data_IF_938017952746
#
_entry.id   IF_938017952746
#
_cell.length_a   1.000
_cell.length_b   1.000
_cell.length_c   1.000
_cell.angle_alpha   90.00
_cell.angle_beta   90.00
_cell.angle_gamma   90.00
#
_symmetry.space_group_name_H-M   'P 1'
#
loop_
_entity.id
_entity.type
_entity.pdbx_description
1 polymer ?
#
# COMPACT_ATOMS: atom_id res chain seq x y z
N UNK A 1 11.02 -12.82 -15.56
CA UNK A 1 10.52 -12.99 -16.89
C UNK A 1 8.89 -12.93 -17.17
N UNK A 2 8.60 -12.04 -18.18
CA UNK A 2 7.27 -11.61 -18.48
C UNK A 2 6.97 -13.27 -19.59
N UNK A 3 5.46 -13.13 -19.38
CA UNK A 3 4.94 -13.94 -20.29
C UNK A 3 5.05 -13.74 -21.52
N UNK A 4 5.32 -12.54 -21.66
CA UNK A 4 5.01 -12.41 -23.37
C UNK A 4 6.72 -12.52 -23.88
N UNK A 5 7.84 -12.17 -22.81
CA UNK A 5 9.06 -12.31 -23.25
C UNK A 5 9.20 -14.09 -23.49
N UNK A 6 8.49 -14.69 -22.68
CA UNK A 6 8.63 -15.92 -23.03
C UNK A 6 8.43 -16.59 -24.16
N UNK A 7 7.09 -15.81 -24.51
CA UNK A 7 6.44 -16.83 -25.32
C UNK A 7 7.26 -16.12 -26.71
N UNK A 8 7.98 -14.97 -26.69
CA UNK A 8 9.01 -14.65 -27.76
C UNK A 8 10.08 -15.94 -27.73
N UNK A 9 10.74 -16.38 -26.46
CA UNK A 9 12.08 -17.01 -26.47
C UNK A 9 11.77 -18.35 -26.73
N UNK A 10 10.43 -19.11 -26.64
CA UNK A 10 10.30 -19.86 -27.02
C UNK A 10 9.82 -20.32 -28.59
N UNK A 11 10.18 -19.54 -29.59
CA UNK A 11 10.00 -19.22 -31.22
C UNK A 11 11.45 -20.45 -31.38
N UNK A 12 10.86 -21.06 -32.45
CA UNK A 12 11.42 -22.30 -32.86
C UNK A 12 12.73 -21.63 -33.85
N UNK A 13 12.76 -20.38 -34.31
CA UNK A 13 13.43 -19.70 -34.74
C UNK A 13 14.49 -18.91 -34.22
N UNK A 14 14.26 -18.97 -33.26
CA UNK A 14 15.44 -18.29 -32.13
C UNK A 14 16.73 -19.22 -32.06
N UNK A 15 17.89 -19.32 -32.01
CA UNK A 15 19.22 -20.13 -31.19
C UNK A 15 18.98 -20.10 -30.16
N UNK A 16 19.69 -21.47 -29.58
CA UNK A 16 19.63 -21.49 -27.96
C UNK A 16 20.55 -20.60 -27.54
N UNK A 17 21.31 -20.41 -27.93
CA UNK A 17 22.72 -19.35 -27.58
C UNK A 17 22.14 -17.82 -27.36
N UNK A 18 21.27 -17.79 -28.51
CA UNK A 18 20.56 -16.30 -28.23
C UNK A 18 19.61 -16.68 -27.26
N UNK A 19 18.79 -17.35 -26.92
CA UNK A 19 17.74 -17.09 -25.87
C UNK A 19 18.32 -17.19 -24.58
N UNK A 20 19.90 -18.19 -23.81
CA UNK A 20 20.64 -17.91 -23.09
C UNK A 20 21.09 -16.78 -22.83
N UNK A 21 21.75 -15.93 -23.96
CA UNK A 21 22.39 -14.15 -23.65
C UNK A 21 20.47 -13.60 -23.20
N UNK A 22 20.15 -13.56 -24.07
CA UNK A 22 18.81 -13.00 -23.63
C UNK A 22 18.55 -12.89 -22.60
N UNK A 23 17.85 -13.99 -22.02
CA UNK A 23 17.66 -14.41 -20.64
C UNK A 23 18.10 -14.31 -19.36
N UNK A 24 19.76 -14.71 -19.64
CA UNK A 24 20.57 -14.81 -18.02
C UNK A 24 21.70 -13.30 -18.45
N UNK A 25 21.76 -12.80 -19.32
CA UNK A 25 22.93 -11.99 -19.85
C UNK A 25 22.30 -10.29 -19.90
N UNK A 26 21.58 -10.05 -20.93
CA UNK A 26 21.29 -8.94 -21.66
C UNK A 26 20.10 -8.39 -20.65
N UNK A 27 18.97 -9.43 -19.84
CA UNK A 27 18.36 -9.08 -19.02
C UNK A 27 18.57 -8.55 -17.58
N UNK A 28 19.78 -8.56 -17.41
CA UNK A 28 20.98 -8.68 -15.78
C UNK A 28 21.11 -7.40 -16.00
N UNK A 29 21.75 -6.82 -17.45
CA UNK A 29 22.12 -5.62 -17.83
C UNK A 29 21.03 -4.76 -17.09
N UNK A 30 20.22 -4.87 -18.42
CA UNK A 30 19.11 -4.04 -18.28
C UNK A 30 18.39 -3.75 -16.80
N UNK A 31 18.38 -4.73 -15.77
CA UNK A 31 17.84 -5.35 -14.75
C UNK A 31 18.67 -3.95 -13.79
N UNK A 32 19.85 -3.60 -13.86
CA UNK A 32 20.89 -2.68 -13.32
C UNK A 32 21.09 -1.76 -13.77
N UNK A 33 20.56 -1.01 -14.86
CA UNK A 33 20.19 0.05 -15.89
C UNK A 33 21.73 0.61 -16.81
N UNK A 34 22.62 -1.17 -16.91
CA UNK A 34 23.97 -1.02 -17.37
C UNK A 34 23.23 -1.37 -19.14
N UNK A 35 22.35 -0.34 -19.82
CA UNK A 35 21.80 -1.27 -21.22
C UNK A 35 23.18 -0.74 -22.34
N UNK A 36 24.01 -0.77 -22.00
CA UNK A 36 25.66 -0.74 -23.31
C UNK A 36 26.48 -2.31 -23.62
N UNK A 37 26.33 -2.36 -24.98
CA UNK A 37 26.82 -3.46 -25.28
C UNK A 37 28.37 -3.61 -25.35
N UNK A 38 28.75 -4.68 -24.57
CA UNK A 38 30.29 -4.85 -24.84
C UNK A 38 30.46 -6.19 -25.53
N UNK A 39 30.96 -6.05 -26.20
CA UNK A 39 31.22 -7.21 -27.25
C UNK A 39 32.23 -8.40 -26.89
N UNK A 40 33.02 -7.52 -26.11
CA UNK A 40 33.92 -9.04 -25.38
C UNK A 40 33.48 -9.35 -24.25
N UNK A 41 32.67 -8.55 -23.61
CA UNK A 41 31.93 -9.17 -22.43
C UNK A 41 30.82 -10.47 -22.63
N UNK A 42 30.28 -9.94 -24.09
CA UNK A 42 29.42 -10.79 -24.55
C UNK A 42 29.96 -12.11 -25.21
N UNK A 43 31.30 -11.72 -25.56
CA UNK A 43 31.75 -13.44 -26.51
C UNK A 43 32.08 -14.19 -25.28
N UNK A 44 32.99 -13.64 -24.52
CA UNK A 44 33.43 -13.88 -23.06
C UNK A 44 31.94 -14.98 -22.42
N UNK A 45 30.71 -13.87 -22.26
CA UNK A 45 29.87 -15.02 -21.66
C UNK A 45 29.11 -15.86 -22.69
N UNK A 46 29.82 -16.53 -23.70
CA UNK A 46 29.38 -17.12 -24.39
C UNK A 46 30.21 -18.48 -24.72
N UNK A 47 31.48 -18.34 -23.89
CA UNK A 47 32.58 -18.91 -23.91
C UNK A 47 32.18 -20.30 -23.04
N UNK A 48 31.94 -21.23 -23.00
CA UNK A 48 32.30 -22.62 -22.08
C UNK A 48 33.48 -23.77 -22.25
N UNK A 49 33.45 -24.26 -21.34
CA UNK A 49 34.55 -24.93 -21.18
C UNK A 49 33.65 -26.55 -21.08
N UNK A 50 32.87 -26.53 -21.06
CA UNK A 50 31.74 -27.91 -20.78
C UNK A 50 32.38 -29.14 -21.89
N UNK A 51 33.26 -30.27 -20.90
CA UNK A 51 33.20 -31.52 -21.86
C UNK A 51 32.38 -31.96 -23.10
N UNK A 52 31.19 -31.84 -23.02
CA UNK A 52 30.19 -31.80 -24.20
C UNK A 52 30.49 -30.89 -25.13
N UNK A 53 30.32 -29.60 -24.92
CA UNK A 53 29.75 -28.55 -25.97
C UNK A 53 31.09 -27.38 -25.11
N UNK A 54 32.36 -27.24 -25.58
CA UNK A 54 33.07 -26.55 -25.16
C UNK A 54 33.04 -25.53 -25.98
N UNK A 55 33.14 -24.16 -25.95
CA UNK A 55 32.68 -23.07 -26.63
C UNK A 55 34.11 -22.25 -26.43
N UNK A 56 34.02 -21.51 -28.03
CA UNK A 56 35.46 -20.13 -27.77
C UNK A 56 34.84 -19.03 -27.84
N UNK A 57 35.49 -17.92 -27.04
CA UNK A 57 34.45 -16.52 -27.44
C UNK A 57 35.10 -15.86 -28.76
N UNK A 58 34.32 -16.07 -29.54
CA UNK A 58 33.45 -15.18 -31.16
C UNK A 58 32.66 -13.95 -31.09
N UNK A 59 33.43 -12.91 -31.35
CA UNK A 59 32.89 -11.49 -31.98
C UNK A 59 31.58 -11.74 -32.97
N UNK A 60 31.84 -12.91 -33.58
CA UNK A 60 31.13 -12.53 -35.08
C UNK A 60 29.53 -13.43 -34.90
N UNK A 61 30.19 -14.13 -33.75
CA UNK A 61 28.71 -15.08 -33.25
C UNK A 61 28.36 -14.48 -32.37
N UNK A 62 28.64 -13.54 -31.53
CA UNK A 62 28.09 -12.59 -30.44
C UNK A 62 27.36 -11.32 -31.03
N UNK A 63 28.10 -11.11 -32.37
CA UNK A 63 26.96 -10.23 -33.61
C UNK A 63 25.58 -10.55 -33.80
N UNK A 64 25.56 -12.17 -34.21
CA UNK A 64 25.10 -12.78 -34.73
C UNK A 64 23.89 -12.69 -34.12
N UNK A 65 24.30 -13.97 -32.88
CA UNK A 65 23.31 -13.82 -31.98
C UNK A 65 22.18 -11.91 -31.30
N UNK A 66 23.08 -10.96 -31.59
CA UNK A 66 22.07 -9.84 -31.06
C UNK A 66 21.92 -9.26 -32.42
N UNK A 67 22.17 -9.64 -33.40
CA UNK A 67 21.55 -9.07 -34.90
C UNK A 67 19.91 -10.47 -34.71
N UNK A 68 19.85 -11.43 -34.39
CA UNK A 68 19.02 -12.32 -34.35
C UNK A 68 17.71 -12.04 -33.25
N UNK A 69 18.01 -11.71 -32.10
CA UNK A 69 17.58 -11.03 -31.58
C UNK A 69 16.90 -9.49 -31.38
N UNK A 70 17.23 -8.76 -32.18
CA UNK A 70 16.64 -7.89 -32.94
C UNK A 70 16.12 -8.30 -33.59
N UNK A 71 16.15 -8.46 -34.79
CA UNK A 71 15.29 -9.22 -35.60
C UNK A 71 14.04 -9.86 -35.38
N UNK A 72 14.06 -10.47 -34.21
CA UNK A 72 13.07 -11.38 -33.38
C UNK A 72 12.24 -10.01 -32.37
N UNK A 73 12.64 -8.53 -32.17
CA UNK A 73 12.27 -7.40 -31.42
C UNK A 73 12.29 -8.00 -30.37
N UNK A 74 13.15 -8.68 -29.74
CA UNK A 74 13.57 -9.12 -27.95
C UNK A 74 14.33 -8.10 -27.83
N UNK A 75 15.23 -7.63 -28.42
CA UNK A 75 16.14 -6.24 -28.28
C UNK A 75 16.08 -5.24 -29.44
N UNK A 76 16.28 -3.74 -28.81
CA UNK A 76 16.13 -2.83 -30.15
C UNK A 76 17.60 -2.04 -29.67
N UNK A 77 18.16 -1.52 -30.95
CA UNK A 77 19.35 -0.90 -31.15
C UNK A 77 18.75 0.75 -31.06
N UNK A 78 19.39 1.52 -29.70
CA UNK A 78 19.02 2.90 -29.63
C UNK A 78 20.26 4.13 -30.85
N UNK A 79 21.37 2.92 -31.08
CA UNK A 79 21.92 4.18 -31.86
C UNK A 79 21.85 3.39 -33.38
N UNK A 80 22.35 4.35 -34.16
CA UNK A 80 22.25 3.69 -35.68
C UNK A 80 23.46 3.21 -36.31
N UNK A 81 24.55 2.82 -35.52
CA UNK A 81 25.69 2.43 -35.80
C UNK A 81 25.38 0.95 -36.81
N UNK A 82 26.61 0.77 -37.19
CA UNK A 82 26.68 -0.80 -37.69
C UNK A 82 27.34 -1.64 -36.76
N UNK A 83 27.90 -1.27 -35.59
CA UNK A 83 28.40 -2.49 -34.76
C UNK A 83 27.87 -2.51 -33.48
N UNK A 84 27.79 -3.74 -33.17
CA UNK A 84 26.78 -3.76 -31.82
C UNK A 84 28.02 -3.51 -30.42
N UNK A 85 29.65 -3.00 -30.49
CA UNK A 85 30.36 -2.17 -29.44
C UNK A 85 29.77 -0.83 -29.21
N UNK A 86 29.57 -0.73 -28.22
CA UNK A 86 29.44 0.45 -27.10
C UNK A 86 28.09 0.94 -27.38
N UNK A 87 27.34 0.22 -28.15
CA UNK A 87 25.62 0.34 -28.57
C UNK A 87 25.40 0.56 -27.06
N UNK A 88 23.95 1.54 -27.31
CA UNK A 88 22.78 1.70 -26.33
C UNK A 88 21.87 0.23 -26.46
N UNK A 89 21.23 -0.42 -26.01
CA UNK A 89 20.20 -1.24 -26.48
C UNK A 89 18.79 -0.96 -25.59
N UNK A 90 17.92 -1.11 -25.85
CA UNK A 90 16.51 -1.56 -25.39
C UNK A 90 15.80 -2.60 -24.66
N UNK A 91 15.35 -3.12 -24.25
CA UNK A 91 14.59 -4.30 -24.07
C UNK A 91 12.60 -4.32 -23.93
N UNK A 92 12.80 -4.41 -25.35
CA UNK A 92 10.95 -3.51 -25.53
C UNK A 92 9.83 -3.86 -24.70
N UNK A 93 9.88 -5.68 -24.59
CA UNK A 93 9.04 -6.28 -23.78
C UNK A 93 9.37 -6.73 -22.41
N UNK A 94 10.88 -5.74 -21.78
CA UNK A 94 10.94 -5.88 -20.58
C UNK A 94 10.78 -4.71 -19.60
N UNK A 95 9.37 -5.04 -18.91
CA UNK A 95 9.11 -4.13 -17.69
C UNK A 95 9.97 -4.63 -16.27
N UNK A 96 10.36 -3.39 -16.05
CA UNK A 96 11.11 -3.42 -15.00
C UNK A 96 10.12 -3.48 -13.71
N UNK A 97 9.96 -4.56 -12.98
CA UNK A 97 9.22 -5.05 -11.48
C UNK A 97 10.04 -3.84 -10.56
N UNK A 98 9.71 -2.75 -10.52
CA UNK A 98 9.86 -1.89 -9.57
C UNK A 98 10.46 -2.72 -8.34
N UNK A 99 10.83 -3.47 -7.92
CA UNK A 99 10.69 -3.66 -6.22
C UNK A 99 11.22 -2.76 -5.24
N UNK A 100 9.86 -1.96 -4.77
CA UNK A 100 10.27 -0.49 -3.95
C UNK A 100 11.09 -1.67 -2.63
N UNK A 101 12.20 -1.02 -2.80
CA UNK A 101 12.81 -1.28 -1.37
C UNK A 101 12.29 -0.50 -0.31
N UNK A 102 11.86 -1.67 0.47
CA UNK A 102 11.04 -0.97 1.59
C UNK A 102 11.82 0.32 2.40
N UNK A 103 11.37 1.42 1.97
CA UNK A 103 11.73 2.38 3.10
C UNK A 103 12.49 2.24 4.39
N UNK A 104 13.41 3.12 4.52
CA UNK A 104 13.53 3.27 6.33
C UNK A 104 12.34 3.58 6.95
N UNK A 105 12.16 2.76 8.08
CA UNK A 105 11.64 3.20 9.48
C UNK A 105 11.99 4.26 9.64
N UNK A 106 10.38 5.15 9.90
CA UNK A 106 10.39 6.62 10.17
C UNK A 106 9.64 6.99 11.41
N UNK A 107 9.98 8.36 12.12
CA UNK A 107 8.56 8.32 13.26
C UNK A 107 7.77 9.03 12.38
N UNK A 108 6.60 9.01 12.92
CA UNK A 108 5.01 9.97 12.20
C UNK A 108 5.62 11.16 12.45
N UNK A 109 5.04 11.80 11.27
CA UNK A 109 5.69 12.75 11.03
C UNK A 109 3.65 13.59 10.68
N UNK A 110 3.68 14.94 10.82
CA UNK A 110 2.33 16.02 10.80
C UNK A 110 1.87 16.11 9.37
N UNK A 111 2.87 15.84 8.49
CA UNK A 111 2.82 15.69 6.97
C UNK A 111 2.26 14.72 6.70
N UNK A 112 2.49 13.52 7.26
CA UNK A 112 2.61 11.96 6.81
C UNK A 112 1.02 11.42 6.16
N UNK A 113 1.65 11.21 4.67
CA UNK A 113 -0.09 11.04 4.32
C UNK A 113 0.02 9.29 3.64
N UNK A 114 -0.90 8.71 3.90
CA UNK A 114 -0.63 7.32 2.93
C UNK A 114 -0.82 7.26 1.40
N UNK A 115 0.19 6.09 1.33
CA UNK A 115 0.36 6.07 -0.40
C UNK A 115 -0.70 5.44 -1.66
N UNK A 116 -0.31 5.43 -2.19
CA UNK A 116 -1.28 5.53 -3.59
C UNK A 116 -1.57 3.92 -3.65
N UNK A 117 -1.30 2.78 -2.69
CA UNK A 117 -1.16 1.65 -2.31
C UNK A 117 -2.58 1.37 -1.31
N UNK A 118 -2.64 2.40 -0.36
CA UNK A 118 -3.17 2.15 0.75
C UNK A 118 -4.68 1.50 0.58
N UNK A 119 -5.61 1.56 -0.47
CA UNK A 119 -6.40 1.40 -1.00
C UNK A 119 -6.66 -0.36 -0.51
N UNK A 120 -5.50 -1.10 -0.69
CA UNK A 120 -5.19 -2.60 -1.37
C UNK A 120 -5.10 -3.09 0.37
N UNK A 121 -3.93 -2.29 1.46
CA UNK A 121 -3.89 -1.81 2.58
C UNK A 121 -4.97 -2.55 3.19
N UNK A 122 -5.85 -1.74 2.96
CA UNK A 122 -6.99 -1.31 3.77
C UNK A 122 -7.62 -2.72 3.49
N UNK A 123 -8.10 -2.95 2.31
CA UNK A 123 -8.91 -4.56 2.12
C UNK A 123 -8.16 -5.30 3.38
N UNK A 124 -6.99 -5.72 3.06
CA UNK A 124 -5.97 -6.73 3.49
C UNK A 124 -6.28 -6.76 4.95
N UNK A 125 -6.37 -5.86 5.57
CA UNK A 125 -6.82 -5.38 6.89
C UNK A 125 -8.26 -5.50 7.49
N UNK A 126 -9.73 -5.90 6.23
CA UNK A 126 -10.82 -6.26 6.06
C UNK A 126 -11.47 -5.05 6.15
N UNK A 127 -10.81 -3.73 5.72
CA UNK A 127 -11.54 -2.72 5.80
C UNK A 127 -11.54 -2.37 4.03
N UNK A 128 -13.24 -2.64 3.75
CA UNK A 128 -13.97 -2.88 2.77
C UNK A 128 -14.20 -1.36 2.01
N UNK A 129 -14.82 -0.52 2.65
CA UNK A 129 -14.28 1.19 2.12
C UNK A 129 -12.93 1.51 2.21
N UNK A 130 -12.13 1.83 1.58
CA UNK A 130 -10.83 2.78 2.07
C UNK A 130 -10.83 4.12 2.39
N UNK A 131 -11.77 4.66 2.36
CA UNK A 131 -12.30 5.93 2.09
C UNK A 131 -12.35 6.81 4.20
N UNK A 132 -11.46 7.85 4.02
CA UNK A 132 -11.22 8.17 5.75
C UNK A 132 -11.30 10.25 5.58
N UNK A 133 -11.72 10.50 6.69
CA UNK A 133 -11.59 12.20 6.41
C UNK A 133 -10.64 12.54 7.06
N UNK A 134 -9.93 13.90 6.63
CA UNK A 134 -9.09 14.64 7.43
C UNK A 134 -9.07 15.01 9.07
N UNK A 135 -10.11 14.71 9.54
CA UNK A 135 -9.82 14.26 10.94
C UNK A 135 -9.36 13.08 11.16
N UNK A 136 -10.00 11.73 10.85
CA UNK A 136 -9.31 10.51 11.28
C UNK A 136 -8.00 10.55 10.71
N UNK A 137 -7.29 10.77 9.70
CA UNK A 137 -6.07 11.57 9.64
C UNK A 137 -5.20 12.39 10.57
N UNK A 138 -5.38 13.46 10.73
CA UNK A 138 -5.03 13.78 11.43
C UNK A 138 -5.54 13.72 13.10
N UNK A 139 -6.03 12.94 13.32
CA UNK A 139 -6.51 11.74 15.16
C UNK A 139 -5.59 11.12 14.74
N UNK A 140 -4.76 11.17 14.23
CA UNK A 140 -3.78 9.53 14.10
C UNK A 140 -2.68 9.98 14.20
N UNK A 141 -2.28 10.91 13.31
CA UNK A 141 -0.79 11.69 13.11
C UNK A 141 -0.78 12.21 14.50
N UNK A 142 -1.36 12.92 15.05
CA UNK A 142 -1.43 13.92 16.47
C UNK A 142 -0.74 12.53 17.88
N UNK A 143 -1.59 11.60 17.31
CA UNK A 143 -1.86 10.37 18.45
C UNK A 143 -0.36 9.55 18.37
N UNK A 144 0.35 9.55 17.23
CA UNK A 144 1.99 8.61 16.79
C UNK A 144 2.85 9.63 16.45
N UNK A 145 2.49 11.17 16.30
CA UNK A 145 3.74 12.07 16.49
C UNK A 145 4.37 12.10 18.38
N UNK A 146 3.40 12.08 18.97
CA UNK A 146 3.77 12.33 20.75
C UNK A 146 4.36 11.10 21.43
N UNK A 147 4.38 9.41 20.79
CA UNK A 147 5.14 7.98 20.52
C UNK A 147 6.72 8.26 19.52
N UNK A 148 7.25 7.68 20.58
CA UNK A 148 8.33 7.25 19.76
C UNK A 148 8.73 6.32 19.13
N UNK A 149 7.66 5.87 18.57
CA UNK A 149 7.67 4.54 17.58
C UNK A 149 8.08 4.35 15.92
N UNK A 150 9.28 4.21 15.44
CA UNK A 150 9.03 4.32 14.02
C UNK A 150 8.48 3.15 13.46
N UNK A 151 8.11 3.30 12.01
CA UNK A 151 7.78 1.98 11.02
C UNK A 151 8.18 2.65 9.44
N UNK A 152 7.70 1.75 9.05
CA UNK A 152 7.91 1.84 7.23
C UNK A 152 6.61 2.14 6.80
N UNK A 153 6.54 2.76 5.66
CA UNK A 153 5.38 3.26 5.51
C UNK A 153 4.08 2.48 5.28
N UNK A 154 4.42 0.92 5.05
CA UNK A 154 3.29 0.21 5.01
C UNK A 154 2.88 -0.51 6.43
N UNK A 155 4.04 -0.03 7.20
CA UNK A 155 3.54 -0.32 8.68
C UNK A 155 2.75 0.97 9.26
N UNK A 156 2.95 1.77 8.96
CA UNK A 156 2.35 3.20 9.27
C UNK A 156 0.27 2.97 8.42
N UNK A 157 0.52 2.66 7.23
CA UNK A 157 -0.52 2.64 6.46
C UNK A 157 -2.15 1.34 7.23
N UNK A 158 -0.93 0.24 7.40
CA UNK A 158 -1.19 -0.75 8.39
C UNK A 158 -2.28 -0.53 9.97
N UNK A 159 -1.45 0.11 10.70
CA UNK A 159 -2.22 0.78 11.91
C UNK A 159 -2.66 2.00 11.57
N UNK A 160 -3.01 2.36 10.38
CA UNK A 160 -4.00 3.46 10.27
C UNK A 160 -5.42 2.68 9.68
N UNK A 161 -5.29 2.04 8.59
CA UNK A 161 -6.18 1.15 8.68
C UNK A 161 -6.93 0.21 10.04
N UNK A 162 -6.22 -0.36 10.48
CA UNK A 162 -6.85 -1.27 11.65
C UNK A 162 -7.63 -0.04 12.54
N UNK A 163 -7.14 0.97 12.87
CA UNK A 163 -7.87 2.28 13.57
C UNK A 163 -8.76 2.55 12.81
N UNK A 164 -9.27 2.71 11.42
CA UNK A 164 -10.18 2.96 10.97
C UNK A 164 -11.18 2.14 11.28
N UNK A 165 -11.09 0.79 11.18
CA UNK A 165 -11.57 -0.68 11.13
C UNK A 165 -11.89 -0.84 12.61
N UNK A 166 -11.52 -0.19 13.47
CA UNK A 166 -12.53 -0.08 15.16
C UNK A 166 -12.99 0.63 15.29
N UNK A 167 -12.78 1.97 14.39
CA UNK A 167 -13.63 3.21 14.56
C UNK A 167 -15.31 2.93 14.13
N UNK A 168 -15.25 2.24 13.16
CA UNK A 168 -16.02 1.65 12.24
C UNK A 168 -16.94 0.40 13.16
N UNK A 169 -16.51 -0.08 13.61
CA UNK A 169 -17.21 -1.10 14.46
C UNK A 169 -17.74 -0.49 15.50
N UNK A 170 -17.03 0.26 16.23
CA UNK A 170 -17.66 1.26 17.58
C UNK A 170 -19.23 2.03 16.62
N UNK A 171 -18.92 2.53 16.10
CA UNK A 171 -20.24 3.39 15.26
C UNK A 171 -21.27 2.19 14.86
N UNK A 172 -20.95 1.30 14.60
CA UNK A 172 -22.45 0.43 14.46
C UNK A 172 -22.45 -0.18 15.36
N UNK A 173 -21.85 -1.05 16.67
CA UNK A 173 -22.38 -0.73 17.87
C UNK A 173 -23.17 0.15 18.85
N UNK A 174 -22.95 1.70 18.46
CA UNK A 174 -23.73 2.62 19.12
C UNK A 174 -24.93 2.32 18.88
N UNK A 175 -24.93 2.57 17.63
CA UNK A 175 -26.40 2.52 16.67
C UNK A 175 -27.32 1.21 17.14
N UNK A 176 -26.90 -0.09 17.34
CA UNK A 176 -28.16 -1.12 17.81
C UNK A 176 -27.95 -1.06 19.11
N UNK A 177 -27.29 -0.69 20.05
CA UNK A 177 -27.42 -0.03 21.39
C UNK A 177 -28.81 1.02 21.71
N UNK A 178 -28.45 2.09 20.75
CA UNK A 178 -30.06 3.02 21.22
C UNK A 178 -30.85 2.42 20.18
N UNK A 179 -30.78 1.81 19.06
CA UNK A 179 -32.32 1.26 18.85
C UNK A 179 -32.74 0.72 19.60
N UNK A 180 -32.11 -0.59 20.16
CA UNK A 180 -32.49 -1.53 20.95
C UNK A 180 -33.09 -0.58 22.13
N UNK A 181 -32.42 0.10 22.71
CA UNK A 181 -33.13 0.76 24.11
C UNK A 181 -34.37 1.70 23.64
N UNK A 182 -34.95 1.90 22.75
CA UNK A 182 -36.41 2.77 22.10
C UNK A 182 -37.22 1.53 21.56
N UNK A 183 -37.02 0.42 21.08
CA UNK A 183 -38.26 -0.35 21.01
C UNK A 183 -39.22 -0.70 22.16
N UNK A 184 -39.37 -0.41 22.96
CA UNK A 184 -40.05 -0.99 24.37
C UNK A 184 -40.75 -0.12 24.96
N UNK A 185 -41.62 0.72 24.34
CA UNK A 185 -42.61 1.91 25.21
C UNK A 185 -43.68 1.94 24.19
N UNK A 186 -44.41 1.02 24.36
CA UNK A 186 -46.10 1.30 24.25
C UNK A 186 -46.80 2.24 25.33
N UNK A 187 -47.56 3.08 24.91
CA UNK A 187 -47.81 4.62 25.49
C UNK A 187 -48.58 4.47 26.35
N UNK A 188 -47.44 4.99 27.65
CA UNK A 188 -47.56 5.80 29.19
C UNK A 188 -47.99 6.93 28.72
N UNK A 189 -48.87 7.63 29.56
CA UNK A 189 -48.91 8.35 29.54
C UNK A 189 -47.96 9.97 30.02
N UNK A 190 -48.39 10.78 29.38
CA UNK A 190 -47.18 11.62 29.57
C UNK A 190 -47.19 12.08 30.72
N UNK A 191 -46.19 12.13 31.97
CA UNK A 191 -46.01 13.05 32.81
C UNK A 191 -44.32 13.45 32.80
N UNK A 192 -44.77 14.90 32.99
CA UNK A 192 -43.83 15.71 32.66
C UNK A 192 -42.85 15.43 34.44
N UNK A 193 -42.00 15.42 34.25
CA UNK A 193 -41.55 16.44 35.66
C UNK A 193 -41.68 17.79 36.03
N UNK A 194 -43.11 17.82 36.29
CA UNK A 194 -42.85 19.91 37.04
C UNK A 194 -42.00 20.24 38.15
N UNK A 195 -41.00 21.06 38.15
CA UNK A 195 -40.54 21.48 39.08
C UNK A 195 -41.27 22.10 40.30
N UNK A 196 -41.30 22.48 41.11
CA UNK A 196 -42.39 22.68 42.18
C UNK A 196 -41.93 24.19 42.04
N UNK A 197 -43.42 24.87 41.82
CA UNK A 197 -43.46 26.51 41.27
C UNK A 197 -42.94 26.70 43.36
N UNK A 198 -42.30 28.01 42.33
CA UNK A 198 -41.55 28.85 43.79
C UNK A 198 -42.89 29.12 45.29
N UNK A 199 -44.36 28.96 44.01
CA UNK A 199 -45.01 29.55 45.48
C UNK A 199 -45.47 28.05 46.11
N UNK A 200 -45.79 26.95 45.96
CA UNK A 200 -45.57 25.78 46.61
C UNK A 200 -44.55 25.33 47.90
N UNK A 201 -43.28 26.07 47.93
CA UNK A 201 -42.19 26.02 48.86
C UNK A 201 -42.52 27.28 49.55
N UNK A 202 -43.27 28.39 49.29
CA UNK A 202 -43.40 29.15 50.42
C UNK A 202 -44.46 28.96 50.50
N UNK A 203 -45.41 28.16 50.52
CA UNK A 203 -46.33 27.48 51.02
C UNK A 203 -46.44 26.91 52.17
N UNK A 204 -45.05 25.47 51.99
CA UNK A 204 -44.61 24.62 52.99
C UNK A 204 -44.23 25.53 53.96
N UNK A 205 -43.55 26.03 53.56
CA UNK A 205 -42.56 26.94 54.51
C UNK A 205 -43.53 27.87 55.42
N UNK A 206 -44.44 28.15 55.30
CA UNK A 206 -45.39 29.19 56.16
C UNK A 206 -46.38 27.99 57.08
N UNK A 207 -46.78 27.07 56.35
CA UNK A 207 -47.53 25.99 57.00
C UNK A 207 -46.50 25.38 57.81
N UNK A 208 -45.25 25.42 57.81
CA UNK A 208 -44.66 24.75 59.10
C UNK A 208 -44.24 25.85 59.84
N UNK A 209 -44.05 27.12 59.42
CA UNK A 209 -43.84 28.28 60.75
C UNK A 209 -45.24 28.05 61.79
N UNK A 210 -46.43 28.22 61.17
CA UNK A 210 -47.77 27.99 61.62
C UNK A 210 -48.07 26.74 62.81
N UNK A 211 -47.44 25.40 62.34
CA UNK A 211 -47.27 24.60 62.76
C UNK A 211 -46.44 24.13 63.83
N UNK A 212 -45.31 25.04 63.82
CA UNK A 212 -44.26 25.35 65.42
C UNK A 212 -44.35 26.30 65.91
N UNK A 213 -45.72 27.18 65.35
CA UNK A 213 -46.27 28.31 66.96
C UNK A 213 -47.49 27.50 67.39
N UNK A 214 -48.20 26.66 66.89
CA UNK A 214 -48.88 25.71 67.37
C UNK A 214 -49.07 25.16 68.73
N UNK A 215 -47.29 24.74 68.21
CA UNK A 215 -46.60 23.49 69.18
C UNK A 215 -46.44 23.90 70.36
N UNK A 216 -45.95 26.01 70.34
CA UNK A 216 -45.28 26.24 71.48
C UNK A 216 -46.11 27.65 72.49
N UNK A 217 -47.27 27.36 71.65
CA UNK A 217 -48.14 28.73 72.17
C UNK A 217 -50.00 28.13 72.90
N UNK A 218 -48.79 27.34 74.04
CA UNK A 218 -50.15 27.44 75.40
C UNK A 218 -48.97 27.16 76.95
#
# INVERSE_FOLDING_TARGET
>A
MNATELNYLKSPRLSHIAKSLYAFYLRDLATQDQCIIDLTAVANYLYSQSQYFPTVPNYQIASMCLDELENAGLIRKLSDSESWQGCVFELPLYVKMETEVPKAPFAMTTKWEPGPAFHKIAILCGLEDSSYTLTDLNGFRHYWCSKNESRNQVGWERAFAQRLLKARQQRVEVKFNTETHNALETPAQQMKPQQPSSEELERLQKQSMEDFQNLFGK
#
